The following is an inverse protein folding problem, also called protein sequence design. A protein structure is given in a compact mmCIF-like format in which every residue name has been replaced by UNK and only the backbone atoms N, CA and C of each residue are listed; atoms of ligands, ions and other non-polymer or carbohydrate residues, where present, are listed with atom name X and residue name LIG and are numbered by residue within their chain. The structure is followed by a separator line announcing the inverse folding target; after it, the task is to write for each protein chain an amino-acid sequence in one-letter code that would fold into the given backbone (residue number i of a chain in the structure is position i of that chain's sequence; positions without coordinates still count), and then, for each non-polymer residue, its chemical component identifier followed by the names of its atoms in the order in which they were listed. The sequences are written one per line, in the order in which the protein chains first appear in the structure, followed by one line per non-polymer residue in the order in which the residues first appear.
data_IF_736994096549
#
_entry.id   IF_736994096549
#
_cell.length_a   1.000
_cell.length_b   1.000
_cell.length_c   1.000
_cell.angle_alpha   90.00
_cell.angle_beta   90.00
_cell.angle_gamma   90.00
#
_symmetry.space_group_name_H-M   'P 1'
#
loop_
_entity.id
_entity.type
_entity.pdbx_description
1 polymer ?
#
# COMPACT_ATOMS: atom_id res chain seq x y z
N UNK A 1 24.02 -0.48 30.38
CA UNK A 1 22.87 0.57 30.17
C UNK A 1 21.90 -0.77 30.57
N UNK A 2 20.60 -0.38 31.46
CA UNK A 2 19.68 -1.38 31.53
C UNK A 2 18.87 -0.42 30.39
N UNK A 3 17.98 -1.63 29.68
CA UNK A 3 17.15 -1.29 28.50
C UNK A 3 15.46 -1.31 29.22
N UNK A 4 14.59 -0.21 28.73
CA UNK A 4 13.35 0.10 29.37
C UNK A 4 12.80 -1.43 28.40
N UNK A 5 13.34 -1.42 27.28
CA UNK A 5 12.57 -2.53 26.23
C UNK A 5 13.42 -3.51 25.44
N UNK A 6 13.37 -4.14 24.73
CA UNK A 6 14.26 -5.01 23.85
C UNK A 6 13.92 -4.38 22.76
N UNK A 7 12.53 -4.31 22.25
CA UNK A 7 11.99 -3.45 20.97
C UNK A 7 11.10 -2.30 20.97
N UNK A 8 11.17 -1.26 20.49
CA UNK A 8 10.74 0.00 20.37
C UNK A 8 10.29 -0.04 19.17
N UNK A 9 8.93 0.22 18.69
CA UNK A 9 7.83 0.37 17.45
C UNK A 9 7.32 1.76 17.37
N UNK A 10 7.50 2.88 16.44
CA UNK A 10 7.59 4.44 16.37
C UNK A 10 6.16 3.63 14.99
N UNK A 11 4.87 4.11 15.25
CA UNK A 11 3.60 4.01 15.12
C UNK A 11 3.08 2.61 14.62
N UNK A 12 1.80 3.04 15.17
CA UNK A 12 1.15 1.73 15.19
C UNK A 12 -0.14 1.85 13.78
N UNK A 13 0.60 2.06 12.74
CA UNK A 13 -0.25 1.53 11.62
C UNK A 13 -0.17 0.06 11.18
N UNK A 14 -0.48 -0.68 10.11
CA UNK A 14 -0.50 -1.47 10.15
C UNK A 14 1.19 -2.72 10.00
N UNK A 15 2.13 -2.13 9.53
CA UNK A 15 2.84 -2.46 9.69
C UNK A 15 3.64 -2.77 10.92
N UNK A 16 3.43 -1.32 11.88
CA UNK A 16 3.77 -1.49 13.48
C UNK A 16 3.26 -2.03 14.00
N UNK A 17 2.45 -2.24 14.07
CA UNK A 17 0.99 -3.11 14.99
C UNK A 17 1.08 -5.03 14.83
N UNK A 18 1.64 -4.86 13.43
CA UNK A 18 2.21 -6.49 13.36
C UNK A 18 3.77 -6.85 13.80
N UNK A 19 4.88 -5.69 13.46
CA UNK A 19 6.16 -6.01 14.19
C UNK A 19 5.71 -5.83 15.41
N UNK A 20 5.16 -5.02 16.25
CA UNK A 20 5.28 -5.58 17.89
C UNK A 20 4.65 -6.38 18.28
N UNK A 21 3.46 -6.57 17.48
CA UNK A 21 2.69 -8.48 18.08
C UNK A 21 3.47 -9.52 17.39
N UNK A 22 4.62 -9.46 16.54
CA UNK A 22 5.42 -10.88 15.85
C UNK A 22 6.92 -10.33 17.43
N UNK A 23 6.93 -9.27 17.83
CA UNK A 23 8.41 -9.22 18.62
C UNK A 23 7.70 -10.03 20.05
N UNK A 24 6.51 -9.38 20.44
CA UNK A 24 6.06 -9.93 21.49
C UNK A 24 5.57 -11.44 21.84
N UNK A 25 5.02 -12.05 20.46
CA UNK A 25 4.95 -13.54 20.61
C UNK A 25 6.69 -13.84 20.63
N UNK A 26 7.57 -13.19 20.23
CA UNK A 26 8.88 -13.90 20.76
C UNK A 26 9.56 -13.75 22.05
N UNK A 27 8.87 -13.42 23.09
CA UNK A 27 9.00 -13.09 23.95
C UNK A 27 10.10 -11.83 24.38
N UNK A 28 10.38 -10.61 23.61
CA UNK A 28 10.69 -10.00 23.59
C UNK A 28 9.74 -8.49 24.12
N UNK A 29 10.49 -8.43 24.91
CA UNK A 29 9.54 -6.74 25.62
C UNK A 29 9.58 -5.70 25.13
N UNK A 30 7.93 -5.42 24.10
CA UNK A 30 7.85 -4.46 23.12
C UNK A 30 7.03 -3.43 23.64
N UNK A 31 7.69 -2.02 23.20
CA UNK A 31 6.29 -1.05 23.47
C UNK A 31 6.11 -0.41 22.26
N UNK A 32 4.95 -0.34 21.85
CA UNK A 32 4.21 0.78 20.70
C UNK A 32 4.07 1.91 20.62
N UNK A 33 4.67 3.05 20.35
CA UNK A 33 4.33 4.23 20.39
C UNK A 33 3.19 4.85 19.20
N UNK A 34 2.57 5.54 19.51
CA UNK A 34 1.30 6.65 18.63
C UNK A 34 1.48 7.58 18.46
N UNK A 35 1.41 8.83 17.97
CA UNK A 35 1.15 9.94 17.88
C UNK A 35 0.15 10.62 18.08
N UNK A 36 -1.03 9.66 17.67
CA UNK A 36 -2.31 10.10 17.97
C UNK A 36 -3.27 9.52 18.90
N UNK A 37 -3.59 9.83 19.26
CA UNK A 37 -5.27 8.70 20.30
C UNK A 37 -5.56 8.26 19.47
N UNK A 38 -6.19 6.80 19.83
CA UNK A 38 -6.82 5.63 19.14
C UNK A 38 -8.61 5.83 19.21
N UNK A 39 -9.11 5.50 18.43
CA UNK A 39 -9.21 4.89 16.84
C UNK A 39 -8.85 6.41 16.24
N UNK A 40 -8.10 6.49 15.09
CA UNK A 40 -7.71 7.63 14.51
C UNK A 40 -8.21 7.26 12.97
N UNK A 41 -8.27 8.15 12.31
CA UNK A 41 -8.72 8.55 11.10
C UNK A 41 -7.44 8.35 10.19
N UNK A 42 -7.66 7.63 8.82
CA UNK A 42 -5.90 7.67 8.55
C UNK A 42 -6.51 7.87 6.66
N UNK A 43 -5.84 8.67 5.87
CA UNK A 43 -6.62 8.50 4.29
C UNK A 43 -6.16 7.37 4.05
N UNK A 44 -6.88 6.66 2.96
CA UNK A 44 -6.91 5.38 2.63
C UNK A 44 -8.41 4.75 1.87
N UNK A 45 -8.20 4.28 0.78
CA UNK A 45 -8.99 3.84 0.01
C UNK A 45 -9.83 2.29 0.85
N UNK A 46 -8.66 1.77 1.95
CA UNK A 46 -8.88 0.90 2.86
C UNK A 46 -9.14 -0.85 2.05
N UNK A 47 -8.97 -0.87 0.50
CA UNK A 47 -8.60 -1.96 -0.09
C UNK A 47 -7.69 -2.33 0.56
N UNK A 48 -8.30 -4.07 1.00
CA UNK A 48 -7.03 -5.06 1.19
C UNK A 48 -7.29 -6.15 0.32
N UNK A 49 -6.00 -6.50 -0.70
CA UNK A 49 -6.13 -7.74 -1.60
C UNK A 49 -6.03 -8.80 -0.57
N UNK A 50 -6.73 -9.67 -1.25
CA UNK A 50 -6.70 -11.39 -0.43
C UNK A 50 -5.68 -11.98 0.30
N UNK A 51 -4.24 -11.55 -0.82
CA UNK A 51 -3.03 -12.05 -0.10
C UNK A 51 -2.93 -11.20 1.56
N UNK A 52 -3.27 -10.25 1.43
CA UNK A 52 -3.30 -8.98 2.71
C UNK A 52 -3.98 -10.25 3.94
N UNK A 53 -5.14 -10.13 3.21
CA UNK A 53 -6.02 -10.76 4.89
C UNK A 53 -5.15 -12.57 5.07
N UNK A 54 -4.80 -13.16 3.78
CA UNK A 54 -4.24 -14.50 4.26
C UNK A 54 -2.78 -14.17 4.91
N UNK A 55 -2.31 -13.42 4.67
CA UNK A 55 -1.34 -13.27 5.40
C UNK A 55 -0.87 -12.97 6.78
N UNK A 56 -2.21 -11.58 7.04
CA UNK A 56 -2.61 -11.59 8.90
C UNK A 56 -2.94 -12.85 9.42
N UNK A 57 -3.45 -14.60 9.17
CA UNK A 57 -3.90 -15.72 9.46
C UNK A 57 -4.49 -15.67 10.76
N UNK A 58 -5.63 -14.42 10.75
CA UNK A 58 -6.69 -14.29 11.45
C UNK A 58 -7.74 -13.84 11.19
N UNK A 59 -9.02 -14.10 11.68
CA UNK A 59 -10.51 -13.83 10.77
C UNK A 59 -10.36 -12.35 11.27
N UNK A 60 -10.87 -11.93 9.94
CA UNK A 60 -11.30 -10.22 9.54
C UNK A 60 -12.28 -9.86 9.47
N UNK A 61 -13.42 -11.10 9.83
CA UNK A 61 -14.99 -10.56 9.56
C UNK A 61 -15.38 -9.24 10.21
N UNK A 62 -14.66 -9.50 11.47
CA UNK A 62 -15.47 -7.62 12.07
C UNK A 62 -15.01 -6.77 11.46
N UNK A 63 -14.05 -6.80 10.83
CA UNK A 63 -13.52 -4.83 10.30
C UNK A 63 -13.92 -5.36 9.08
N UNK A 64 -14.30 -5.92 8.01
CA UNK A 64 -15.10 -6.15 6.43
C UNK A 64 -16.05 -5.21 6.14
N UNK A 65 -15.98 -4.29 5.92
CA UNK A 65 -17.42 -3.41 5.64
C UNK A 65 -17.66 -3.52 3.91
N UNK A 66 -17.15 -4.33 3.24
CA UNK A 66 -17.59 -4.64 1.74
C UNK A 66 -16.79 -5.65 1.21
N UNK A 67 -17.01 -7.09 0.59
CA UNK A 67 -16.47 -7.74 -0.15
C UNK A 67 -16.61 -7.70 -1.54
N UNK A 68 -15.68 -7.47 -2.23
CA UNK A 68 -15.03 -7.15 -3.41
C UNK A 68 -14.53 -8.70 -4.49
N UNK A 69 -15.44 -9.18 -5.50
CA UNK A 69 -15.34 -9.76 -6.76
C UNK A 69 -14.92 -9.61 -7.88
N UNK A 70 -14.59 -8.35 -8.04
CA UNK A 70 -14.04 -7.61 -9.22
C UNK A 70 -13.83 -6.49 -9.38
N UNK A 71 -13.15 -5.74 -10.73
CA UNK A 71 -12.88 -4.16 -10.85
C UNK A 71 -13.74 -4.25 -12.04
N UNK A 72 -14.14 -2.55 -11.86
CA UNK A 72 -14.97 -2.04 -13.15
C UNK A 72 -13.90 -0.71 -13.23
N UNK A 73 -13.67 -0.75 -14.56
CA UNK A 73 -12.54 -0.28 -14.97
C UNK A 73 -13.06 0.65 -16.25
N UNK A 74 -12.94 2.43 -16.06
CA UNK A 74 -13.11 3.36 -16.76
C UNK A 74 -11.89 4.17 -17.70
N UNK A 75 -12.17 4.82 -18.51
CA UNK A 75 -11.16 5.53 -18.98
C UNK A 75 -11.98 7.23 -19.23
N UNK A 76 -11.29 8.01 -18.54
CA UNK A 76 -11.93 9.75 -18.22
C UNK A 76 -13.12 9.15 -18.12
N UNK A 77 -14.02 8.41 -17.19
CA UNK A 77 -14.98 8.36 -16.45
C UNK A 77 -15.73 7.41 -17.84
N UNK A 78 -15.45 6.82 -19.25
CA UNK A 78 -16.07 6.68 -20.22
C UNK A 78 -16.07 5.26 -20.37
N UNK A 79 -16.63 4.41 -21.58
CA UNK A 79 -16.47 3.29 -21.53
C UNK A 79 -15.75 2.32 -20.97
N UNK A 80 -17.22 1.93 -20.10
CA UNK A 80 -16.54 1.22 -18.78
C UNK A 80 -16.32 -0.38 -19.35
N UNK A 81 -15.97 -1.11 -18.69
CA UNK A 81 -15.63 -2.57 -18.86
C UNK A 81 -15.75 -3.06 -17.20
N UNK A 82 -15.85 -4.60 -17.24
CA UNK A 82 -16.12 -5.05 -15.95
C UNK A 82 -14.72 -6.33 -15.49
N UNK A 83 -14.52 -6.85 -14.75
CA UNK A 83 -13.55 -8.34 -14.77
C UNK A 83 -14.41 -8.59 -13.12
N UNK A 84 -14.91 -10.23 -13.74
CA UNK A 84 -15.12 -10.40 -12.67
C UNK A 84 -15.20 -11.65 -12.00
N UNK A 85 -14.77 -12.10 -10.83
CA UNK A 85 -14.06 -13.12 -10.64
C UNK A 85 -15.37 -14.47 -9.88
N UNK A 86 -15.20 -15.69 -9.26
CA UNK A 86 -15.87 -16.48 -8.56
C UNK A 86 -15.78 -16.44 -7.64
N UNK A 87 -14.09 -15.97 -6.72
CA UNK A 87 -13.94 -15.90 -5.78
C UNK A 87 -13.52 -14.28 -5.16
N UNK A 88 -13.54 -13.85 -4.02
CA UNK A 88 -13.43 -12.59 -3.90
C UNK A 88 -11.97 -12.05 -3.96
N UNK A 89 -11.60 -10.94 -4.64
CA UNK A 89 -9.64 -10.45 -4.47
C UNK A 89 -9.79 -9.17 -3.56
N UNK A 90 -10.75 -8.50 -3.05
CA UNK A 90 -10.70 -8.06 -2.02
C UNK A 90 -11.44 -8.08 -0.57
N UNK A 91 -11.22 -7.26 0.57
CA UNK A 91 -11.65 -6.98 1.30
C UNK A 91 -11.40 -5.29 1.19
N UNK A 92 -12.82 -4.49 1.53
CA UNK A 92 -13.02 -3.10 2.05
C UNK A 92 -13.03 -3.11 3.86
N UNK A 93 -12.28 -2.10 4.01
CA UNK A 93 -12.08 -1.74 5.45
C UNK A 93 -12.11 -0.22 5.87
N UNK A 94 -12.65 0.19 6.73
CA UNK A 94 -12.13 1.81 7.46
C UNK A 94 -11.26 1.70 8.09
N UNK A 95 -10.35 2.14 7.84
CA UNK A 95 -8.78 2.16 8.05
C UNK A 95 -8.53 2.66 9.86
N UNK A 96 -9.69 3.57 10.58
CA UNK A 96 -10.00 3.33 12.02
C UNK A 96 -10.23 2.16 12.56
N UNK A 97 -11.17 1.40 12.03
CA UNK A 97 -10.98 0.22 12.96
C UNK A 97 -10.53 -0.95 12.88
N UNK A 98 -9.87 -1.00 11.11
CA UNK A 98 -8.75 -1.89 11.12
C UNK A 98 -7.46 -1.59 11.65
N UNK A 99 -7.09 -0.56 11.57
CA UNK A 99 -6.02 0.36 12.06
C UNK A 99 -5.93 -0.67 14.20
N UNK A 100 -7.09 0.01 14.38
CA UNK A 100 -7.30 -0.37 16.01
C UNK A 100 -7.69 -1.82 16.36
N UNK A 101 -7.96 -2.70 15.49
CA UNK A 101 -8.00 -3.86 15.57
C UNK A 101 -7.16 -5.03 15.44
N UNK A 102 -6.16 -4.63 14.39
CA UNK A 102 -4.60 -5.06 14.72
C UNK A 102 -3.84 -4.55 16.02
N UNK A 103 -3.97 -3.42 16.09
CA UNK A 103 -3.50 -3.00 17.85
C UNK A 103 -3.57 -3.78 19.06
N UNK A 104 -5.38 -3.78 18.76
CA UNK A 104 -5.69 -4.83 20.20
C UNK A 104 -5.37 -6.53 19.36
N UNK A 105 -5.17 -6.64 18.47
CA UNK A 105 -4.31 -8.22 18.45
C UNK A 105 -3.01 -8.24 19.01
N UNK A 106 -2.20 -7.22 18.96
CA UNK A 106 -0.98 -6.94 18.91
C UNK A 106 -0.83 -7.31 20.90
N UNK A 107 -1.88 -6.45 21.37
CA UNK A 107 -2.06 -5.89 22.88
C UNK A 107 -2.23 -7.80 23.65
N UNK A 108 -3.23 -8.22 22.78
CA UNK A 108 -3.46 -9.73 23.08
C UNK A 108 -2.47 -10.25 23.42
N UNK A 109 -0.85 -10.27 22.50
CA UNK A 109 -0.04 -10.76 22.50
C UNK A 109 1.02 -9.99 23.68
N UNK A 110 0.61 -9.33 24.23
CA UNK A 110 1.55 -8.75 25.58
C UNK A 110 2.22 -7.42 25.41
N UNK A 111 2.19 -6.62 24.07
CA UNK A 111 3.00 -5.40 23.89
C UNK A 111 2.40 -4.70 24.36
N UNK A 112 2.84 -3.44 25.35
CA UNK A 112 3.23 -2.28 25.68
C UNK A 112 2.60 -1.20 24.83
N UNK A 113 1.34 -0.48 25.03
CA UNK A 113 1.31 0.99 23.98
C UNK A 113 1.27 1.64 24.80
N UNK A 114 1.94 3.21 24.46
CA UNK A 114 1.77 4.43 24.44
C UNK A 114 0.96 5.14 23.32
N UNK A 115 -0.10 5.60 23.40
CA UNK A 115 -0.64 6.38 22.40
C UNK A 115 -0.92 7.92 22.84
N UNK A 116 -1.12 8.75 21.80
CA UNK A 116 -1.19 10.45 22.24
C UNK A 116 0.44 10.97 21.86
N UNK A 117 1.61 10.13 22.50
CA UNK A 117 2.66 10.49 22.39
C UNK A 117 3.70 10.77 21.24
N UNK A 118 4.48 11.87 20.58
CA UNK A 118 5.11 12.01 19.40
C UNK A 118 6.46 11.95 19.80
N UNK A 119 7.35 10.86 19.02
CA UNK A 119 9.00 10.82 19.17
C UNK A 119 8.89 11.88 18.01
N UNK A 120 10.30 12.48 18.52
CA UNK A 120 10.90 13.95 18.11
C UNK A 120 12.25 13.70 17.72
N UNK A 121 12.59 12.54 18.36
CA UNK A 121 14.24 12.46 18.48
C UNK A 121 14.69 11.08 18.95
N UNK A 122 15.61 10.44 17.51
CA UNK A 122 16.38 8.58 17.71
C UNK A 122 17.30 9.76 17.29
N UNK A 123 18.37 8.18 18.09
CA UNK A 123 19.71 8.50 18.42
C UNK A 123 20.37 6.84 19.00
N UNK A 124 21.10 6.58 17.66
CA UNK A 124 21.68 5.10 17.94
C UNK A 124 22.64 5.45 18.92
N UNK A 125 23.04 4.30 19.84
CA UNK A 125 24.21 4.42 20.77
C UNK A 125 24.88 2.98 20.62
N UNK A 126 26.29 3.09 21.95
CA UNK A 126 27.06 1.99 20.94
C UNK A 126 26.44 0.26 21.43
N UNK A 127 25.28 0.73 22.48
CA UNK A 127 24.64 -0.55 22.62
C UNK A 127 23.49 -0.61 22.54
N UNK A 128 22.43 -0.03 21.80
CA UNK A 128 21.26 0.28 21.67
C UNK A 128 20.63 1.75 21.07
N UNK A 129 19.26 1.94 21.40
CA UNK A 129 18.68 3.33 20.60
C UNK A 129 18.13 4.06 21.73
N UNK A 130 17.95 5.46 21.71
CA UNK A 130 17.36 6.34 22.37
C UNK A 130 16.47 7.01 21.59
N UNK A 131 15.16 6.43 22.09
CA UNK A 131 13.78 7.73 21.57
C UNK A 131 13.30 8.21 22.65
N UNK A 132 13.13 9.82 21.96
CA UNK A 132 12.87 10.49 22.76
C UNK A 132 11.53 11.26 22.43
N UNK A 133 10.38 11.98 23.11
CA UNK A 133 9.16 11.98 22.88
C UNK A 133 9.29 13.65 22.95
N UNK A 134 8.09 13.84 22.38
CA UNK A 134 7.88 15.54 22.74
C UNK A 134 7.71 16.01 24.07
N UNK A 135 7.75 15.42 24.88
CA UNK A 135 7.42 15.74 26.26
C UNK A 135 8.88 16.06 26.96
N UNK A 136 10.11 15.35 26.34
CA UNK A 136 11.29 14.89 26.78
C UNK A 136 11.68 13.92 27.56
N UNK A 137 10.32 12.97 27.52
CA UNK A 137 10.52 11.75 28.36
C UNK A 137 11.67 10.78 27.19
N UNK A 138 12.54 10.07 27.60
CA UNK A 138 12.93 9.20 27.25
C UNK A 138 13.66 7.61 27.63
N UNK A 139 13.40 6.50 26.27
CA UNK A 139 13.61 5.41 26.13
C UNK A 139 14.46 4.82 25.56
N UNK A 140 15.17 4.05 26.40
CA UNK A 140 16.37 3.02 25.55
C UNK A 140 15.67 1.66 25.13
N UNK A 141 15.93 1.31 24.31
CA UNK A 141 15.73 -0.33 23.51
C UNK A 141 16.76 -0.68 23.08
N UNK A 142 17.12 -2.19 22.75
CA UNK A 142 17.94 -2.72 21.97
C UNK A 142 17.59 -2.50 20.77
N UNK A 143 16.95 -1.91 19.87
CA UNK A 143 16.36 -2.11 18.25
C UNK A 143 15.12 -1.49 18.50
N UNK A 144 15.13 -0.91 17.08
CA UNK A 144 14.17 0.05 16.53
C UNK A 144 13.22 -0.22 16.09
N UNK A 145 12.03 -0.03 15.93
CA UNK A 145 11.53 -0.16 14.68
C UNK A 145 10.53 0.98 14.04
N UNK A 146 11.01 1.90 12.95
CA UNK A 146 10.42 3.05 12.04
C UNK A 146 9.56 2.42 11.65
N UNK A 147 7.71 2.78 12.06
CA UNK A 147 6.60 2.48 11.12
C UNK A 147 5.95 3.62 11.02
N UNK A 148 6.39 4.95 11.42
CA UNK A 148 5.97 5.91 11.48
C UNK A 148 5.60 6.56 10.38
N UNK A 149 5.48 6.05 8.88
CA UNK A 149 4.67 6.75 7.78
C UNK A 149 5.47 7.31 6.53
N UNK A 150 5.35 8.21 6.07
CA UNK A 150 5.35 8.67 4.72
C UNK A 150 6.29 9.91 5.27
N UNK A 151 6.15 10.37 6.50
CA UNK A 151 6.70 11.63 7.28
C UNK A 151 7.88 11.18 8.03
N UNK A 152 8.56 9.81 8.11
CA UNK A 152 9.12 9.40 8.91
C UNK A 152 10.08 10.17 10.15
N UNK A 153 9.86 10.21 10.88
CA UNK A 153 11.27 10.84 11.88
C UNK A 153 12.50 9.80 11.96
N UNK A 154 12.18 8.66 12.27
CA UNK A 154 13.15 7.81 12.09
C UNK A 154 13.57 7.22 11.02
N UNK A 155 13.09 7.48 9.85
CA UNK A 155 14.32 7.62 8.65
C UNK A 155 14.95 8.83 8.42
N UNK A 156 14.38 9.82 8.91
CA UNK A 156 15.29 11.29 9.21
C UNK A 156 16.74 10.98 9.57
N UNK A 157 16.43 10.63 10.99
CA UNK A 157 17.53 10.25 11.73
C UNK A 157 18.64 9.46 11.28
N UNK A 158 18.06 8.61 10.42
CA UNK A 158 19.44 7.86 10.01
C UNK A 158 19.86 8.70 8.24
N UNK A 159 19.45 9.61 8.20
CA UNK A 159 19.33 10.44 7.12
C UNK A 159 19.20 9.34 5.67
N UNK A 160 18.35 8.14 5.56
CA UNK A 160 17.86 7.99 4.96
C UNK A 160 16.60 8.53 3.77
N UNK A 161 16.13 9.69 4.67
CA UNK A 161 14.98 9.86 4.38
C UNK A 161 15.19 11.38 2.98
N UNK A 162 16.56 11.32 3.06
CA UNK A 162 17.34 12.67 1.95
C UNK A 162 17.18 11.52 0.44
N UNK A 163 16.80 10.52 0.54
CA UNK A 163 16.63 10.10 -0.62
C UNK A 163 15.30 10.52 -1.78
N UNK A 164 15.41 11.37 -2.24
CA UNK A 164 14.57 11.66 -3.18
C UNK A 164 13.17 12.13 -2.72
N UNK A 165 12.45 13.13 -2.01
CA UNK A 165 10.86 13.36 -1.73
C UNK A 165 10.50 13.71 -2.86
N UNK A 166 10.98 14.07 -4.64
CA UNK A 166 10.43 14.10 -5.84
C UNK A 166 9.66 13.20 -6.08
N UNK A 167 10.36 11.79 -5.53
CA UNK A 167 9.59 10.38 -6.10
C UNK A 167 8.35 10.23 -5.30
N UNK A 168 7.79 11.10 -4.49
CA UNK A 168 6.30 10.55 -3.80
C UNK A 168 5.13 10.94 -4.23
N UNK A 169 4.50 10.11 -4.54
CA UNK A 169 3.12 10.30 -5.02
C UNK A 169 1.89 10.70 -3.89
N UNK A 170 1.08 11.25 -4.65
CA UNK A 170 0.19 12.44 -3.99
C UNK A 170 -1.18 11.24 -4.08
N UNK A 171 -2.21 11.17 -2.89
CA UNK A 171 -3.43 11.30 -2.80
C UNK A 171 -4.26 11.47 -1.93
N UNK A 172 -5.66 12.09 -2.91
CA UNK A 172 -6.54 12.95 -2.16
C UNK A 172 -7.72 12.02 -2.32
N UNK A 173 -8.38 12.00 -0.76
CA UNK A 173 -9.77 11.12 -0.69
C UNK A 173 -10.49 11.99 0.70
N UNK A 174 -11.94 11.51 0.15
CA UNK A 174 -13.04 11.22 0.85
C UNK A 174 -13.73 10.02 1.22
N UNK A 175 -14.04 10.25 2.47
CA UNK A 175 -15.55 9.75 2.88
C UNK A 175 -16.76 10.02 3.03
N UNK A 176 -17.32 9.51 2.15
CA UNK A 176 -19.02 10.01 1.40
C UNK A 176 -19.70 8.87 2.36
N UNK A 177 -20.86 9.83 3.44
CA UNK A 177 -22.11 8.66 3.71
C UNK A 177 -23.04 8.11 2.52
N UNK A 178 -23.03 6.64 2.44
CA UNK A 178 -23.90 6.22 1.26
C UNK A 178 -25.24 5.93 2.08
N UNK A 179 -25.92 7.06 1.67
CA UNK A 179 -27.16 7.43 1.61
C UNK A 179 -28.26 7.14 0.94
N UNK A 180 -29.30 7.30 1.09
CA UNK A 180 -30.78 7.58 -0.27
C UNK A 180 -30.69 8.26 -1.40
N UNK A 181 -29.87 9.50 -0.64
CA UNK A 181 -29.37 10.76 -1.82
C UNK A 181 -27.99 9.99 -2.83
N UNK A 182 -27.56 9.40 -2.71
CA UNK A 182 -26.92 8.56 -3.69
C UNK A 182 -27.29 7.54 -4.55
N UNK A 183 -27.18 8.07 -5.86
CA UNK A 183 -27.72 6.88 -6.63
C UNK A 183 -26.74 6.23 -7.21
N UNK A 184 -25.75 5.25 -6.29
CA UNK A 184 -25.26 3.87 -6.29
C UNK A 184 -25.27 3.08 -7.22
N UNK A 185 -24.87 2.40 -8.22
CA UNK A 185 -25.83 0.97 -8.74
C UNK A 185 -26.03 0.05 -8.06
N UNK A 186 -26.69 -0.79 -7.61
CA UNK A 186 -26.73 -2.04 -6.40
C UNK A 186 -25.77 -2.90 -7.45
N UNK A 187 -25.14 -2.88 -8.78
CA UNK A 187 -24.78 -4.16 -9.43
C UNK A 187 -23.50 -3.60 -9.41
N UNK A 188 -23.09 -2.62 -8.74
CA UNK A 188 -21.53 -2.18 -8.59
C UNK A 188 -21.29 -2.32 -7.30
N UNK A 189 -21.90 -2.77 -6.35
CA UNK A 189 -21.49 -2.64 -5.20
C UNK A 189 -20.41 -3.90 -5.01
N UNK A 190 -20.35 -4.85 -5.48
CA UNK A 190 -19.43 -6.34 -5.61
C UNK A 190 -17.94 -5.78 -6.27
N UNK A 191 -17.79 -4.47 -7.05
CA UNK A 191 -16.64 -4.00 -7.34
C UNK A 191 -16.28 -2.93 -7.01
N UNK A 192 -14.67 -2.75 -7.33
CA UNK A 192 -13.91 -1.85 -6.86
C UNK A 192 -14.00 -0.72 -8.58
N UNK A 193 -14.48 0.69 -8.66
CA UNK A 193 -14.16 1.15 -9.59
C UNK A 193 -12.95 2.25 -9.83
N UNK A 194 -12.45 1.83 -11.08
CA UNK A 194 -10.81 2.52 -10.87
C UNK A 194 -11.17 3.40 -12.33
N UNK A 195 -10.82 4.54 -12.04
CA UNK A 195 -10.56 5.56 -13.58
C UNK A 195 -9.34 5.59 -13.66
N UNK A 196 -9.00 5.95 -15.18
CA UNK A 196 -7.52 6.00 -15.65
C UNK A 196 -7.77 7.20 -16.85
N UNK A 197 -6.79 8.13 -17.25
CA UNK A 197 -6.53 8.85 -17.71
C UNK A 197 -7.18 10.70 -17.58
N UNK A 198 -7.04 10.61 -16.11
CA UNK A 198 -7.59 11.81 -15.91
C UNK A 198 -6.40 12.03 -15.23
N UNK A 199 -5.86 11.03 -14.53
CA UNK A 199 -4.89 11.67 -13.21
C UNK A 199 -3.59 10.85 -14.09
N UNK A 200 -2.60 12.19 -13.91
CA UNK A 200 -1.27 11.99 -14.47
C UNK A 200 -0.68 11.13 -13.42
N UNK A 201 0.09 9.88 -14.35
CA UNK A 201 0.81 8.88 -14.15
C UNK A 201 0.02 7.88 -12.54
N UNK A 202 -1.67 7.85 -12.57
CA UNK A 202 -2.01 7.61 -11.80
C UNK A 202 -3.91 7.29 -12.19
N UNK A 203 -4.74 6.75 -11.01
CA UNK A 203 -6.42 6.52 -11.52
C UNK A 203 -6.98 7.59 -10.09
N UNK A 204 -8.07 7.47 -10.08
CA UNK A 204 -9.17 7.61 -9.55
C UNK A 204 -10.16 6.24 -8.97
N UNK A 205 -10.54 6.34 -8.12
CA UNK A 205 -11.17 4.85 -7.22
C UNK A 205 -12.71 5.78 -6.71
N UNK A 206 -13.74 4.97 -6.97
CA UNK A 206 -14.59 4.44 -5.67
C UNK A 206 -14.36 3.39 -5.51
N UNK A 207 -14.58 2.64 -3.66
CA UNK A 207 -14.55 1.93 -3.15
C UNK A 207 -15.89 1.76 -2.17
N UNK A 208 -16.82 0.91 -2.53
CA UNK A 208 -18.28 1.06 -2.15
C UNK A 208 -17.96 0.35 -1.10
N UNK A 209 -18.11 1.15 0.50
CA UNK A 209 -18.32 0.25 1.50
C UNK A 209 -19.79 -0.06 2.53
N UNK A 210 -19.83 -0.19 3.25
CA UNK A 210 -21.22 -0.63 3.83
C UNK A 210 -22.00 0.65 4.06
N UNK A 211 -21.42 1.65 4.73
CA UNK A 211 -21.94 2.91 4.95
C UNK A 211 -21.61 3.98 4.66
N UNK A 212 -20.10 3.73 3.25
CA UNK A 212 -19.85 4.87 3.28
C UNK A 212 -19.04 4.87 1.89
N UNK A 213 -18.93 5.88 0.93
CA UNK A 213 -18.19 5.32 -0.42
C UNK A 213 -16.75 6.14 -0.18
N UNK A 214 -15.74 5.72 -0.15
CA UNK A 214 -14.46 5.94 -0.68
C UNK A 214 -14.03 6.23 -1.79
N UNK A 215 -13.56 7.53 -2.10
CA UNK A 215 -13.64 8.39 -3.36
C UNK A 215 -12.61 8.84 -3.06
N UNK A 216 -11.38 8.69 -4.36
CA UNK A 216 -10.07 9.36 -4.45
C UNK A 216 -9.13 9.48 -5.47
N UNK A 217 -8.26 10.10 -5.89
CA UNK A 217 -7.41 10.44 -6.73
C UNK A 217 -6.05 9.78 -6.33
N UNK A 218 -5.04 9.29 -6.74
CA UNK A 218 -3.57 8.86 -6.73
C UNK A 218 -2.98 8.85 -7.66
N UNK A 219 -1.68 9.22 -7.32
CA UNK A 219 -0.74 9.36 -8.88
C UNK A 219 0.81 9.82 -8.17
N UNK A 220 1.71 9.64 -9.00
CA UNK A 220 2.90 9.68 -8.75
C UNK A 220 2.40 10.93 -9.46
N UNK A 221 3.66 11.76 -8.98
CA UNK A 221 3.01 13.79 -9.54
C UNK A 221 4.65 14.09 -9.89
N UNK A 222 5.74 13.50 -10.55
CA UNK A 222 7.37 13.84 -10.59
C UNK A 222 7.13 15.34 -11.35
N UNK A 223 6.25 15.53 -12.29
CA UNK A 223 5.85 17.20 -13.24
C UNK A 223 4.80 17.91 -12.62
N UNK A 224 4.40 17.34 -10.81
CA UNK A 224 3.49 18.26 -10.80
C UNK A 224 3.69 19.25 -9.64
N UNK A 225 5.02 20.48 -9.51
CA UNK A 225 4.69 21.71 -9.03
C UNK A 225 4.28 22.58 -9.34
N UNK A 226 3.65 21.99 -10.35
CA UNK A 226 2.76 23.00 -11.69
C UNK A 226 1.01 22.11 -11.01
N UNK A 227 0.81 21.50 -11.04
CA UNK A 227 -0.64 20.91 -10.64
C UNK A 227 -0.99 21.04 -9.69
N UNK A 228 -1.96 21.62 -9.42
CA UNK A 228 -3.41 20.92 -8.08
C UNK A 228 -3.86 20.07 -8.44
N UNK A 229 -3.27 18.96 -7.58
CA UNK A 229 -4.52 17.67 -6.70
C UNK A 229 -5.53 18.00 -6.66
N UNK A 230 -6.03 18.91 -6.22
CA UNK A 230 -7.61 18.60 -5.22
C UNK A 230 -8.32 19.75 -6.71
N UNK A 231 -7.82 19.93 -7.95
CA UNK A 231 -8.48 20.04 -8.78
C UNK A 231 -8.84 19.26 -9.69
N UNK A 232 -8.52 18.27 -9.35
CA UNK A 232 -8.39 16.90 -10.28
C UNK A 232 -9.22 16.21 -9.70
N UNK A 233 -9.16 15.78 -8.47
CA UNK A 233 -9.84 15.14 -7.88
C UNK A 233 -11.67 15.82 -7.40
N UNK A 234 -11.95 16.86 -7.95
CA UNK A 234 -12.82 17.67 -7.76
C UNK A 234 -13.33 17.93 -9.06
N UNK A 235 -12.50 17.63 -10.17
CA UNK A 235 -13.24 17.24 -11.48
C UNK A 235 -13.72 15.60 -11.43
N UNK A 236 -12.95 14.80 -10.94
CA UNK A 236 -13.34 13.44 -10.63
C UNK A 236 -14.58 13.08 -9.73
N UNK A 237 -15.16 13.84 -8.75
CA UNK A 237 -15.85 13.83 -8.28
C UNK A 237 -16.95 14.45 -9.16
N UNK A 238 -17.04 15.51 -9.37
CA UNK A 238 -18.03 16.07 -10.14
C UNK A 238 -18.65 14.68 -11.22
N UNK A 239 -17.43 14.63 -12.32
CA UNK A 239 -17.42 13.35 -13.41
C UNK A 239 -18.35 12.46 -13.21
N UNK A 240 -17.91 11.64 -11.51
CA UNK A 240 -19.20 10.22 -11.61
C UNK A 240 -20.78 10.58 -11.39
N UNK A 241 -21.03 12.02 -11.50
CA UNK A 241 -22.67 12.58 -11.18
C UNK A 241 -23.89 11.88 -10.70
N UNK A 242 -23.21 11.29 -9.33
CA UNK A 242 -24.43 10.47 -8.47
C UNK A 242 -23.93 10.85 -7.51
N UNK A 243 -23.09 11.83 -7.06
CA UNK A 243 -22.72 12.48 -5.85
C UNK A 243 -23.41 14.03 -5.68
N UNK A 244 -23.99 14.11 -5.11
CA UNK A 244 -25.03 15.28 -4.86
C UNK A 244 -23.60 16.75 -4.73
N UNK A 245 -24.22 17.63 -5.36
CA UNK A 245 -23.23 18.93 -5.03
C UNK A 245 -23.11 19.25 -3.40
N UNK A 246 -22.29 19.39 -2.78
CA UNK A 246 -21.66 20.17 -1.81
C UNK A 246 -21.81 18.41 -0.39
N UNK A 247 -22.21 17.30 -1.18
CA UNK A 247 -21.59 16.17 -0.37
C UNK A 247 -20.64 15.85 -0.46
N UNK A 248 -19.54 16.44 -0.01
CA UNK A 248 -18.43 15.91 0.03
C UNK A 248 -17.79 15.95 1.82
N UNK A 249 -17.58 14.56 2.37
CA UNK A 249 -16.99 14.11 3.41
C UNK A 249 -15.44 15.27 3.57
N UNK A 250 -14.98 15.60 4.35
CA UNK A 250 -13.47 16.01 5.05
C UNK A 250 -12.41 15.21 3.84
N UNK A 251 -12.29 15.91 2.90
CA UNK A 251 -11.69 16.19 1.72
C UNK A 251 -9.78 16.25 2.62
N UNK A 252 -9.38 14.42 2.25
CA UNK A 252 -7.44 14.80 3.10
C UNK A 252 -6.91 14.49 1.84
N UNK A 253 -5.24 14.66 2.22
CA UNK A 253 -4.72 14.66 1.45
C UNK A 253 -3.44 13.90 2.29
N UNK A 254 -2.67 12.67 1.57
CA UNK A 254 -1.62 11.64 1.98
C UNK A 254 -0.40 11.91 1.05
N UNK A 255 0.48 11.98 1.24
CA UNK A 255 1.95 11.34 0.75
C UNK A 255 1.88 9.87 0.38
N UNK A 256 2.31 9.46 -0.45
CA UNK A 256 2.67 8.08 -1.12
C UNK A 256 3.92 8.37 -1.17
N UNK A 257 5.01 7.33 -0.54
CA UNK A 257 6.21 6.87 -0.48
C UNK A 257 6.17 5.47 -1.25
N UNK A 258 6.47 5.70 -2.72
CA UNK A 258 6.05 4.54 -3.09
C UNK A 258 7.82 3.99 -3.91
N UNK A 259 7.95 2.58 -4.01
CA UNK A 259 9.26 1.92 -3.87
C UNK A 259 9.47 2.38 -5.55
N UNK A 260 10.82 3.09 -5.08
CA UNK A 260 11.71 3.42 -6.46
C UNK A 260 13.25 3.21 -6.88
N UNK A 261 13.73 2.27 -6.03
CA UNK A 261 15.10 1.27 -6.33
C UNK A 261 14.61 0.27 -5.40
N UNK A 262 15.61 -0.53 -6.04
CA UNK A 262 15.81 -1.91 -5.71
C UNK A 262 16.82 -1.70 -4.43
N UNK A 263 17.96 -1.36 -4.40
CA UNK A 263 19.36 -0.94 -3.88
C UNK A 263 19.03 0.27 -2.45
N UNK A 264 17.57 0.34 -2.34
CA UNK A 264 17.15 1.26 -1.42
C UNK A 264 17.63 0.79 0.32
N UNK A 265 18.04 1.54 1.04
CA UNK A 265 18.36 1.48 2.31
C UNK A 265 17.01 1.18 3.21
N UNK A 266 16.73 0.20 3.82
CA UNK A 266 15.80 0.47 4.87
C UNK A 266 16.41 -0.06 6.39
N UNK A 267 17.19 0.02 6.62
CA UNK A 267 17.63 -0.42 8.11
C UNK A 267 19.35 0.29 7.65
N UNK A 268 19.80 0.36 9.34
CA UNK A 268 20.85 0.71 9.44
C UNK A 268 21.12 0.14 11.15
N UNK A 269 22.14 -0.05 11.51
CA UNK A 269 22.74 -0.79 12.51
C UNK A 269 21.61 -1.58 13.50
N UNK A 270 20.84 -1.04 14.58
CA UNK A 270 19.46 -1.52 15.40
C UNK A 270 18.81 -0.92 15.27
N UNK A 271 18.40 -0.04 13.77
CA UNK A 271 17.38 0.29 13.25
C UNK A 271 16.89 0.09 11.73
N UNK A 272 15.77 -0.28 12.03
CA UNK A 272 14.97 -1.11 10.56
C UNK A 272 13.13 -0.11 10.46
N UNK A 273 13.48 -0.16 9.38
CA UNK A 273 12.14 1.02 8.53
C UNK A 273 11.23 -0.54 8.11
N UNK A 274 9.67 0.53 8.05
CA UNK A 274 9.17 -0.60 7.59
C UNK A 274 7.72 0.20 7.10
N UNK A 275 7.29 -0.49 5.96
CA UNK A 275 6.23 -0.22 5.21
C UNK A 275 6.29 1.73 4.65
N UNK A 276 5.72 2.69 4.57
CA UNK A 276 5.79 3.68 3.80
C UNK A 276 6.74 4.45 4.38
N UNK A 277 7.63 4.04 5.94
CA UNK A 277 9.29 4.58 6.48
C UNK A 277 9.90 4.18 5.55
N UNK A 278 10.14 2.99 4.72
CA UNK A 278 10.71 2.28 4.09
C UNK A 278 10.38 2.60 3.16
N UNK A 279 9.51 3.37 2.18
CA UNK A 279 9.13 3.72 1.03
C UNK A 279 8.64 2.56 0.41
N UNK A 280 8.23 1.23 0.42
CA UNK A 280 7.68 0.29 -0.02
C UNK A 280 5.86 -0.14 -0.41
N UNK A 281 5.56 1.34 -0.80
CA UNK A 281 4.35 1.11 -1.71
C UNK A 281 4.43 0.61 -3.17
N UNK A 282 3.64 -0.66 -3.37
CA UNK A 282 3.29 -0.57 -4.88
C UNK A 282 3.29 0.30 -5.93
N UNK A 283 4.56 0.63 -6.58
CA UNK A 283 4.24 2.19 -7.52
C UNK A 283 2.84 1.73 -8.73
N UNK A 284 2.11 0.34 -9.08
CA UNK A 284 1.39 0.35 -9.77
C UNK A 284 0.06 0.77 -9.47
N UNK A 285 -0.50 0.14 -7.92
CA UNK A 285 -1.90 -0.31 -7.96
C UNK A 285 -1.75 0.91 -6.25
N UNK A 286 -0.79 1.20 -5.75
CA UNK A 286 -0.69 1.60 -4.34
C UNK A 286 -1.20 1.29 -3.40
N UNK A 287 -0.75 -0.23 -3.57
CA UNK A 287 -1.01 -0.69 -2.37
C UNK A 287 0.16 -0.78 -1.32
N UNK A 288 -0.01 0.07 -0.17
CA UNK A 288 0.98 -0.01 0.92
C UNK A 288 0.66 -1.21 2.02
N UNK A 289 -0.74 -1.68 2.67
CA UNK A 289 -0.64 -2.16 3.21
C UNK A 289 -0.26 -3.42 3.45
N UNK A 290 -0.47 -4.40 2.51
CA UNK A 290 0.36 -5.80 2.10
C UNK A 290 1.97 -5.38 2.84
N UNK A 291 2.45 -4.28 2.09
CA UNK A 291 4.25 -4.47 2.15
C UNK A 291 4.42 -4.19 3.80
N UNK A 292 3.12 -2.84 4.29
CA UNK A 292 3.51 -2.85 5.77
C UNK A 292 3.84 -3.80 6.46
N UNK A 293 2.54 -4.57 6.52
CA UNK A 293 2.70 -6.16 7.03
C UNK A 293 3.90 -6.86 6.86
N UNK A 294 4.21 -7.11 5.58
CA UNK A 294 5.13 -7.58 5.12
C UNK A 294 6.40 -7.17 5.73
N UNK A 295 7.07 -5.96 5.53
CA UNK A 295 7.99 -5.50 6.24
C UNK A 295 8.11 -6.01 8.05
N UNK A 296 6.76 -5.81 7.76
CA UNK A 296 6.57 -5.50 9.86
C UNK A 296 7.36 -6.94 10.24
N UNK A 297 6.51 -7.84 9.54
CA UNK A 297 6.91 -9.57 10.31
C UNK A 297 8.40 -9.45 9.86
N UNK A 298 8.99 -9.22 8.58
CA UNK A 298 10.49 -9.49 8.01
C UNK A 298 11.46 -8.40 9.22
N UNK A 299 10.34 -7.53 9.68
CA UNK A 299 11.68 -6.72 10.78
C UNK A 299 11.76 -7.60 12.43
N UNK A 300 10.45 -8.43 12.66
CA UNK A 300 10.30 -8.94 13.80
C UNK A 300 11.34 -10.14 13.65
N UNK A 301 11.08 -10.82 12.64
CA UNK A 301 11.80 -11.69 12.55
C UNK A 301 13.48 -11.93 12.03
N UNK A 302 14.11 -10.66 11.41
CA UNK A 302 15.55 -10.41 11.73
C UNK A 302 16.08 -10.27 13.05
N UNK A 303 15.30 -9.35 14.13
CA UNK A 303 15.39 -9.35 15.32
C UNK A 303 15.72 -10.45 16.41
N UNK A 304 14.33 -11.56 15.77
CA UNK A 304 14.78 -13.06 16.49
C UNK A 304 15.93 -13.79 16.13
N UNK A 305 16.48 -13.60 14.89
CA UNK A 305 17.13 -14.37 13.85
C UNK A 305 18.97 -14.26 14.45
N UNK A 306 18.88 -12.54 14.87
CA UNK A 306 19.77 -12.40 15.37
C UNK A 306 20.46 -13.01 16.33
N UNK A 307 20.15 -13.01 17.46
CA UNK A 307 19.74 -14.08 18.46
C UNK A 307 20.66 -15.80 18.33
N UNK A 308 20.46 -15.50 16.85
CA UNK A 308 21.18 -16.79 16.67
C UNK A 308 22.52 -17.09 15.69
N UNK A 309 22.43 -16.05 15.49
CA UNK A 309 23.73 -15.94 13.85
C UNK A 309 24.38 -14.74 14.11
N UNK A 310 25.36 -14.58 14.22
CA UNK A 310 26.14 -13.62 14.58
C UNK A 310 26.53 -12.20 13.14
N UNK A 311 24.88 -12.31 12.29
CA UNK A 311 24.65 -11.18 11.60
C UNK A 311 24.16 -10.14 12.38
N UNK A 312 24.28 -8.58 11.69
CA UNK A 312 23.64 -7.96 12.45
C UNK A 312 21.99 -7.64 11.82
N UNK A 313 21.05 -7.20 12.71
CA UNK A 313 19.39 -7.40 12.13
C UNK A 313 19.74 -6.30 11.17
N UNK A 314 20.00 -5.61 10.95
CA UNK A 314 20.34 -4.69 9.45
C UNK A 314 20.17 -5.48 8.34
N UNK A 315 21.35 -5.92 8.61
CA UNK A 315 21.89 -6.76 7.73
C UNK A 315 21.13 -8.00 6.81
N UNK A 316 20.48 -8.46 7.97
CA UNK A 316 19.40 -9.81 7.61
C UNK A 316 18.27 -9.48 6.99
N UNK A 317 17.91 -8.06 8.19
CA UNK A 317 16.28 -7.47 7.56
C UNK A 317 16.22 -6.94 6.05
N UNK A 318 17.78 -6.01 5.77
CA UNK A 318 18.12 -5.23 4.07
C UNK A 318 17.84 -6.83 3.07
N UNK A 319 18.81 -7.76 3.69
CA UNK A 319 18.47 -9.06 2.58
C UNK A 319 16.87 -9.70 2.12
N UNK A 320 16.19 -9.48 3.51
CA UNK A 320 15.24 -10.23 3.27
C UNK A 320 13.87 -9.21 2.42
N UNK A 321 14.17 -7.76 3.07
CA UNK A 321 13.49 -6.92 2.07
C UNK A 321 13.49 -6.94 0.79
N UNK A 322 14.83 -7.25 0.54
CA UNK A 322 15.56 -6.91 -0.86
C UNK A 322 14.78 -8.55 -2.22
N UNK A 323 15.24 -9.58 -1.21
CA UNK A 323 14.51 -10.69 -1.91
C UNK A 323 13.03 -10.59 -2.28
N UNK A 324 12.57 -10.73 -1.13
CA UNK A 324 11.15 -10.56 -0.60
C UNK A 324 9.88 -10.01 -1.25
N UNK A 325 10.05 -8.52 -0.86
CA UNK A 325 9.38 -6.88 -1.56
C UNK A 325 10.04 -6.16 -2.69
N UNK A 326 11.85 -6.42 -2.47
CA UNK A 326 11.97 -5.26 -3.55
C UNK A 326 12.37 -5.61 -5.63
N UNK A 327 12.50 -7.02 -5.09
CA UNK A 327 12.62 -7.95 -6.26
C UNK A 327 10.99 -7.88 -6.41
N UNK A 328 10.56 -7.77 -6.21
CA UNK A 328 8.66 -8.24 -6.98
C UNK A 328 8.40 -6.67 -7.43
N UNK A 329 8.83 -5.49 -6.38
CA UNK A 329 8.53 -4.33 -6.73
C UNK A 329 9.09 -3.64 -8.00
N UNK A 330 10.56 -4.18 -8.21
CA UNK A 330 11.12 -3.61 -9.36
C UNK A 330 9.98 -3.94 -10.48
N UNK A 331 9.88 -5.00 -10.36
CA UNK A 331 8.95 -5.32 -12.02
C UNK A 331 7.75 -4.75 -12.16
N UNK A 332 6.83 -4.51 -10.79
CA UNK A 332 5.78 -3.44 -10.50
C UNK A 332 6.35 -2.02 -11.05
N UNK A 333 7.45 -1.56 -10.91
CA UNK A 333 7.68 -0.03 -11.08
C UNK A 333 8.30 -0.12 -12.84
N UNK A 334 8.86 -0.82 -13.10
CA UNK A 334 9.00 -1.16 -14.81
C UNK A 334 7.66 -0.71 -15.55
N UNK A 335 6.71 -1.94 -14.70
CA UNK A 335 5.29 -1.85 -15.34
C UNK A 335 4.64 -0.91 -15.38
N UNK A 336 4.34 -0.24 -14.38
CA UNK A 336 3.59 1.19 -14.09
C UNK A 336 4.38 2.18 -15.03
N UNK A 337 5.79 2.33 -14.83
CA UNK A 337 5.89 3.32 -15.80
C UNK A 337 5.35 3.14 -17.46
N UNK A 338 5.63 1.94 -17.81
CA UNK A 338 4.69 1.71 -19.04
C UNK A 338 3.23 1.85 -19.51
N UNK A 339 2.60 1.38 -18.28
CA UNK A 339 1.44 1.66 -18.02
C UNK A 339 0.54 3.00 -18.33
N UNK A 340 1.47 3.44 -16.98
CA UNK A 340 0.94 5.47 -17.26
C UNK A 340 1.35 6.04 -18.57
N UNK A 341 2.57 5.83 -18.90
CA UNK A 341 3.04 6.27 -19.90
C UNK A 341 2.26 6.25 -21.45
N UNK A 342 1.60 5.03 -21.84
CA UNK A 342 0.80 4.62 -22.32
C UNK A 342 -0.75 4.85 -21.84
N UNK A 343 -1.25 5.09 -21.02
CA UNK A 343 -2.61 4.78 -20.64
C UNK A 343 -3.92 4.56 -21.25
N UNK A 344 -3.69 4.97 -22.33
CA UNK A 344 -4.74 4.88 -23.33
C UNK A 344 -4.55 3.45 -24.16
N UNK A 345 -3.77 3.23 -24.32
CA UNK A 345 -3.30 1.98 -25.07
C UNK A 345 -3.35 0.91 -24.29
N UNK A 346 -3.15 0.91 -22.77
CA UNK A 346 -2.73 0.13 -21.92
C UNK A 346 -4.36 -0.32 -21.41
N UNK A 347 -5.15 0.55 -21.28
CA UNK A 347 -6.52 0.46 -20.88
C UNK A 347 -7.38 -0.39 -22.19
N UNK A 348 -7.08 0.31 -23.27
CA UNK A 348 -7.88 -0.78 -24.44
C UNK A 348 -7.64 -1.99 -25.15
N UNK A 349 -6.27 -2.38 -24.50
CA UNK A 349 -5.26 -3.53 -24.61
C UNK A 349 -5.98 -4.64 -23.36
N UNK A 350 -6.49 -3.93 -22.67
CA UNK A 350 -6.87 -4.84 -21.51
C UNK A 350 -8.56 -5.15 -21.29
N UNK A 351 -9.10 -4.02 -21.82
CA UNK A 351 -10.48 -3.94 -22.26
C UNK A 351 -10.75 -5.18 -23.51
N UNK A 352 -9.26 -5.03 -24.22
CA UNK A 352 -9.73 -5.84 -25.62
C UNK A 352 -9.86 -7.34 -25.47
N UNK A 353 -8.71 -8.07 -24.39
CA UNK A 353 -8.48 -8.80 -24.04
C UNK A 353 -8.25 -9.14 -22.52
N UNK A 354 -9.03 -9.28 -21.73
CA UNK A 354 -9.71 -9.64 -20.38
C UNK A 354 -8.75 -10.88 -19.95
N UNK A 355 -8.34 -11.56 -20.49
CA UNK A 355 -7.10 -12.61 -19.93
C UNK A 355 -6.08 -12.17 -19.22
N UNK A 356 -5.91 -10.76 -19.89
CA UNK A 356 -4.39 -9.78 -19.46
C UNK A 356 -4.97 -9.46 -17.96
N UNK A 357 -6.24 -9.29 -17.45
CA UNK A 357 -6.68 -9.01 -16.26
C UNK A 357 -6.67 -10.05 -15.40
N UNK A 358 -7.19 -11.53 -15.57
CA UNK A 358 -6.80 -12.47 -14.90
C UNK A 358 -5.65 -12.62 -14.37
N UNK A 359 -4.45 -12.53 -15.32
CA UNK A 359 -2.97 -12.95 -15.21
C UNK A 359 -3.09 -11.61 -13.75
N UNK A 360 -3.22 -10.70 -14.01
CA UNK A 360 -3.08 -9.34 -12.77
C UNK A 360 -3.43 -9.49 -11.28
N UNK A 361 -4.99 -10.09 -11.35
CA UNK A 361 -5.69 -10.82 -10.85
C UNK A 361 -4.80 -11.82 -9.69
N UNK A 362 -4.12 -12.52 -9.98
CA UNK A 362 -3.21 -13.75 -9.73
C UNK A 362 -2.48 -12.93 -8.62
N UNK A 363 -1.94 -12.16 -9.03
CA UNK A 363 -1.04 -10.84 -8.25
C UNK A 363 -1.77 -10.63 -7.09
N UNK A 364 -2.71 -10.51 -6.77
CA UNK A 364 -3.57 -9.68 -5.81
C UNK A 364 -3.85 -11.26 -5.07
N UNK A 365 -4.00 -12.47 -5.61
CA UNK A 365 -4.34 -13.19 -4.61
C UNK A 365 -3.17 -13.87 -4.53
N UNK A 366 -1.86 -13.31 -4.48
CA UNK A 366 -0.58 -13.81 -4.19
C UNK A 366 -0.02 -15.30 -4.80
N UNK A 367 -1.49 -15.63 -5.73
CA UNK A 367 -0.74 -17.01 -6.70
C UNK A 367 0.49 -16.67 -7.71
N UNK A 368 0.59 -15.57 -7.82
CA UNK A 368 1.82 -15.07 -8.84
C UNK A 368 2.49 -13.58 -8.64
N UNK A 369 3.61 -13.73 -9.09
CA UNK A 369 4.44 -12.34 -8.43
C UNK A 369 4.23 -11.80 -9.72
N UNK A 370 4.48 -10.37 -10.05
CA UNK A 370 4.71 -9.26 -10.52
C UNK A 370 5.78 -9.88 -11.76
N UNK A 371 6.73 -10.49 -11.73
CA UNK A 371 7.96 -11.21 -12.55
C UNK A 371 7.62 -11.97 -13.89
N UNK A 372 6.28 -12.89 -12.70
CA UNK A 372 5.93 -13.83 -13.46
C UNK A 372 4.68 -13.04 -14.48
N UNK A 373 3.66 -12.49 -13.68
CA UNK A 373 2.55 -11.59 -14.51
C UNK A 373 3.60 -11.13 -15.80
N UNK A 374 4.35 -10.07 -15.52
CA UNK A 374 4.83 -9.36 -16.78
C UNK A 374 5.33 -10.56 -18.16
N UNK A 375 5.52 -11.58 -17.48
CA UNK A 375 6.47 -12.49 -18.45
C UNK A 375 5.18 -13.14 -19.24
N UNK A 376 4.13 -13.27 -18.29
CA UNK A 376 2.89 -13.49 -19.08
C UNK A 376 2.24 -12.60 -20.12
N UNK A 377 2.08 -11.89 -19.47
CA UNK A 377 1.72 -10.68 -20.28
C UNK A 377 2.85 -10.10 -21.47
N UNK A 378 4.36 -10.38 -21.76
CA UNK A 378 4.65 -10.12 -22.60
C UNK A 378 5.14 -11.36 -23.42
N UNK A 379 4.64 -12.77 -23.22
CA UNK A 379 4.06 -13.69 -24.51
C UNK A 379 3.07 -13.53 -24.85
N UNK A 380 1.63 -13.20 -24.13
CA UNK A 380 0.94 -13.47 -24.90
C UNK A 380 0.51 -11.88 -25.97
N UNK A 381 1.15 -10.87 -25.74
CA UNK A 381 1.66 -9.83 -26.58
C UNK A 381 2.54 -10.59 -27.63
N UNK A 382 3.26 -10.73 -27.30
CA UNK A 382 4.08 -11.65 -28.53
C UNK A 382 3.41 -12.51 -29.90
N UNK A 383 2.26 -13.48 -28.61
CA UNK A 383 1.55 -14.27 -29.99
C UNK A 383 0.38 -13.67 -30.55
N UNK A 384 -0.55 -12.64 -29.74
CA UNK A 384 -0.90 -11.96 -30.46
C UNK A 384 -0.70 -11.00 -31.65
N UNK A 385 0.42 -10.69 -31.73
CA UNK A 385 1.25 -9.98 -32.91
C UNK A 385 1.19 -11.09 -33.63
N UNK A 386 1.99 -11.81 -33.66
CA UNK A 386 2.32 -13.20 -34.56
C UNK A 386 1.05 -13.85 -35.46
N UNK A 387 0.16 -13.31 -34.25
CA UNK A 387 -1.21 -14.01 -35.38
C UNK A 387 -2.28 -12.94 -36.08
N UNK A 388 -1.88 -12.00 -35.90
CA UNK A 388 -2.25 -10.56 -36.75
C UNK A 388 -1.27 -10.56 -37.81
N UNK A 389 -0.03 -10.64 -38.07
CA UNK A 389 0.91 -11.28 -38.90
C UNK A 389 0.51 -12.06 -39.83
N UNK A 390 0.56 -13.25 -39.57
CA UNK A 390 -0.10 -14.67 -40.49
C UNK A 390 -1.40 -14.57 -40.88
N UNK A 391 -2.13 -13.66 -39.84
CA UNK A 391 -3.68 -13.26 -40.98
C UNK A 391 -3.20 -12.05 -41.67
N UNK A 392 -2.80 -11.36 -42.00
CA UNK A 392 -2.18 -10.39 -42.89
C UNK A 392 -1.57 -10.52 -43.76
N UNK A 393 -0.87 -11.79 -44.13
CA UNK A 393 -0.46 -12.56 -44.66
C UNK A 393 -1.05 -13.21 -45.68
N UNK A 394 -1.93 -14.18 -44.65
CA UNK A 394 -2.93 -14.74 -45.59
C UNK A 394 -4.04 -14.38 -46.53
N UNK A 395 -4.53 -12.94 -45.74
CA UNK A 395 -5.10 -12.09 -46.64
C UNK A 395 -4.61 -11.21 -47.65
N UNK A 396 -3.02 -10.92 -47.53
CA UNK A 396 -2.60 -10.59 -48.64
C UNK A 396 -2.54 -11.90 -49.75
N UNK A 397 -1.96 -13.29 -49.56
CA UNK A 397 -2.09 -14.33 -50.29
C UNK A 397 -3.46 -14.68 -51.41
N UNK A 398 -4.59 -14.23 -50.44
CA UNK A 398 -5.67 -14.48 -50.80
C UNK A 398 -6.36 -13.84 -51.67
N UNK A 399 -5.95 -12.54 -52.26
CA UNK A 399 -5.91 -10.92 -53.10
C UNK A 399 -5.18 -11.48 -54.11
N UNK A 400 -4.14 -12.52 -54.23
CA UNK A 400 -3.23 -12.44 -55.79
C UNK A 400 -3.66 -14.02 -56.07
#
# INVERSE_FOLDING_TARGET
MNFDYDVIVVGAGPGGSTAARFCAKAGLKTLLIEKERLPRYKPCGGCLSIKTAHLLGFDLSPVIENTIYGAKFTYCLKDPFFIETKDPIAFLVMRDRFDQFLINKALEDGIELLEGERVTRVGEKPNGVEVELAKGEKFYCRYLIGADGAESIVAKSLSLSSQKNDENGIAIECEIPFDSSIHFPQKELQFVHLDFGRIPNGYGWVFPKKEWLSIGIGGMFRETKKMNPRKYFDSFLKGLGYIPEGKTGRVMGHLLPSFYDENQKVSQGRILLVGDAAHLMDPLQGEGIYYAIRSGMLAAKAIMEWKKEDIAPSDFYQRAVYYDICGNLKWALTFSRFVFRFTKLAYRTLKHYPDLAEFYLQVLEGKENYQGFVTRVKTRMKDLLRGRLSDKIKKAMART
#
